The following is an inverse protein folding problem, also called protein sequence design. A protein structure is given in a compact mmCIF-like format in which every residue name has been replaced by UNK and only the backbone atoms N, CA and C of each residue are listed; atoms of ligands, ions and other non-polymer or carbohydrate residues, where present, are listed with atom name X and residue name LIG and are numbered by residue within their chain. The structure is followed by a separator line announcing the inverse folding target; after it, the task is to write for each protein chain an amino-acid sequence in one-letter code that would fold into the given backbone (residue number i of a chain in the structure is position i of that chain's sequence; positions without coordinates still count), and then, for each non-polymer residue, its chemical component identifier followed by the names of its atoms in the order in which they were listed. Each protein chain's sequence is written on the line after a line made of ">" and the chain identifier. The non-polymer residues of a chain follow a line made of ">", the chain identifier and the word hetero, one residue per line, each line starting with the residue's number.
data_IF_336016968069
#
_entry.id   IF_336016968069
#
_cell.length_a   1.000
_cell.length_b   1.000
_cell.length_c   1.000
_cell.angle_alpha   90.00
_cell.angle_beta   90.00
_cell.angle_gamma   90.00
#
_symmetry.space_group_name_H-M   'P 1'
#
loop_
_entity.id
_entity.type
_entity.pdbx_description
1 polymer ?
#
# COMPACT_ATOMS: atom_id res chain seq x y z
N UNK A 1 -36.99 -18.99 2.82
CA UNK A 1 -35.39 -18.63 3.03
C UNK A 1 -34.38 -17.27 2.36
N UNK A 2 -34.57 -16.18 2.83
CA UNK A 2 -34.10 -14.96 2.95
C UNK A 2 -32.70 -14.99 1.84
N UNK A 3 -32.28 -14.49 1.44
CA UNK A 3 -30.96 -14.23 0.69
C UNK A 3 -31.11 -12.69 0.27
N UNK A 4 -30.33 -11.69 1.25
CA UNK A 4 -30.08 -10.60 0.89
C UNK A 4 -28.97 -11.02 -0.05
N UNK A 5 -29.66 -10.21 -0.84
CA UNK A 5 -28.28 -9.45 -2.27
C UNK A 5 -27.79 -8.26 -1.56
N UNK A 6 -26.59 -8.59 -1.42
CA UNK A 6 -25.80 -7.59 -1.22
C UNK A 6 -25.48 -6.82 -2.30
N UNK A 7 -25.39 -4.84 -1.94
CA UNK A 7 -25.49 -4.45 -2.86
C UNK A 7 -24.01 -4.23 -3.17
N UNK A 8 -23.16 -4.69 -4.00
CA UNK A 8 -22.00 -4.21 -4.63
C UNK A 8 -21.45 -3.26 -5.31
N UNK A 9 -20.72 -1.77 -4.53
CA UNK A 9 -20.55 -0.36 -5.89
C UNK A 9 -19.75 -1.17 -6.65
N UNK A 10 -20.58 -0.22 -7.77
CA UNK A 10 -19.32 -0.42 -8.99
C UNK A 10 -17.86 0.16 -8.63
N UNK A 11 -17.02 -0.41 -9.23
CA UNK A 11 -15.36 0.10 -9.53
C UNK A 11 -15.50 1.58 -10.57
N UNK A 12 -16.26 2.58 -9.59
CA UNK A 12 -16.23 3.86 -10.48
C UNK A 12 -14.87 4.43 -10.54
N UNK A 13 -14.43 4.52 -11.65
CA UNK A 13 -12.54 4.98 -11.53
C UNK A 13 -12.56 6.22 -10.32
N UNK A 14 -11.69 6.60 -9.92
CA UNK A 14 -11.31 7.76 -9.40
C UNK A 14 -11.27 8.87 -10.28
N UNK A 15 -11.02 8.91 -11.47
CA UNK A 15 -11.40 9.89 -12.62
C UNK A 15 -12.65 10.15 -13.19
N UNK A 16 -13.59 9.07 -12.66
CA UNK A 16 -15.01 9.64 -12.72
C UNK A 16 -15.58 10.19 -11.72
N UNK A 17 -15.28 9.87 -10.82
CA UNK A 17 -16.07 10.68 -9.65
C UNK A 17 -15.19 11.75 -9.18
N UNK A 18 -14.04 12.09 -9.90
CA UNK A 18 -13.09 13.51 -10.08
C UNK A 18 -14.17 14.11 -11.27
N UNK A 19 -14.45 13.81 -12.22
CA UNK A 19 -15.45 14.32 -13.33
C UNK A 19 -16.69 14.97 -12.57
N UNK A 20 -17.14 13.51 -12.29
CA UNK A 20 -18.58 14.17 -11.69
C UNK A 20 -18.53 14.95 -10.49
N UNK A 21 -17.37 14.92 -9.74
CA UNK A 21 -17.35 16.23 -8.83
C UNK A 21 -16.70 17.61 -9.32
N UNK A 22 -16.21 17.47 -10.58
CA UNK A 22 -15.69 18.78 -11.01
C UNK A 22 -17.32 19.62 -12.09
N UNK A 23 -18.30 18.57 -12.36
CA UNK A 23 -19.60 18.48 -12.84
C UNK A 23 -20.61 19.46 -12.28
N UNK A 24 -20.34 18.42 -11.03
CA UNK A 24 -21.46 19.03 -9.67
C UNK A 24 -20.49 20.42 -9.62
N UNK A 25 -19.39 20.98 -9.33
CA UNK A 25 -18.88 22.23 -8.57
C UNK A 25 -19.29 23.09 -9.84
N UNK A 26 -18.79 22.85 -11.26
CA UNK A 26 -19.34 23.99 -12.58
C UNK A 26 -20.81 24.48 -12.06
N UNK A 27 -21.90 23.21 -11.95
CA UNK A 27 -23.77 23.49 -12.01
C UNK A 27 -23.76 24.28 -10.50
N UNK A 28 -23.02 24.28 -9.55
CA UNK A 28 -23.46 24.93 -8.21
C UNK A 28 -22.35 26.12 -8.96
N UNK A 29 -21.60 26.25 -9.63
CA UNK A 29 -20.63 27.61 -9.79
C UNK A 29 -21.41 28.87 -10.62
N UNK A 30 -22.28 27.88 -11.73
CA UNK A 30 -23.03 28.11 -12.65
C UNK A 30 -24.76 29.16 -11.68
N UNK A 31 -24.87 28.09 -10.63
CA UNK A 31 -25.91 28.30 -9.93
C UNK A 31 -25.68 29.57 -8.60
N UNK A 32 -24.67 29.94 -8.64
CA UNK A 32 -23.74 30.62 -7.38
C UNK A 32 -23.50 31.94 -8.46
N UNK A 33 -23.23 31.84 -9.70
CA UNK A 33 -23.15 33.14 -11.03
C UNK A 33 -24.45 33.59 -11.10
N UNK A 34 -25.93 32.75 -10.69
CA UNK A 34 -27.48 33.57 -10.83
C UNK A 34 -27.80 34.21 -9.80
N UNK A 35 -27.42 35.63 -9.76
CA UNK A 35 -28.32 36.06 -8.71
C UNK A 35 -29.68 36.40 -9.63
N UNK A 36 -30.63 35.50 -9.13
CA UNK A 36 -31.54 35.95 -10.16
C UNK A 36 -32.26 37.45 -10.06
N UNK A 37 -32.12 38.26 -10.70
CA UNK A 37 -32.30 39.57 -11.08
C UNK A 37 -33.16 39.43 -12.51
N UNK A 38 -34.69 39.30 -12.62
CA UNK A 38 -35.22 39.65 -13.62
C UNK A 38 -35.52 38.85 -14.83
N UNK A 39 -37.00 38.22 -14.83
CA UNK A 39 -37.84 38.13 -15.51
C UNK A 39 -38.88 38.76 -15.78
N UNK A 40 -38.98 39.58 -17.04
CA UNK A 40 -40.45 41.03 -17.50
C UNK A 40 -41.60 39.92 -17.49
N UNK A 41 -42.63 41.02 -17.32
CA UNK A 41 -43.86 40.53 -18.39
C UNK A 41 -44.55 39.99 -17.56
N UNK A 42 -45.32 39.98 -16.64
CA UNK A 42 -47.05 39.43 -16.64
C UNK A 42 -48.06 40.71 -16.54
N UNK A 43 -48.68 41.18 -17.89
CA UNK A 43 -49.67 42.28 -17.80
C UNK A 43 -50.72 41.89 -17.04
N UNK A 44 -50.74 43.13 -15.58
CA UNK A 44 -51.72 43.15 -14.73
C UNK A 44 -52.29 44.32 -15.33
N UNK A 45 -53.49 44.68 -15.17
CA UNK A 45 -53.74 45.82 -15.27
C UNK A 45 -53.84 46.49 -14.05
N UNK A 46 -53.61 48.30 -14.48
CA UNK A 46 -53.51 48.66 -13.36
C UNK A 46 -54.92 48.96 -12.53
N UNK A 47 -55.19 48.36 -11.51
CA UNK A 47 -56.19 48.72 -10.19
C UNK A 47 -54.94 50.02 -9.53
N UNK A 48 -55.31 51.07 -9.33
CA UNK A 48 -55.05 52.20 -8.91
C UNK A 48 -55.61 51.91 -7.83
N UNK A 49 -55.10 51.43 -6.59
CA UNK A 49 -55.64 51.75 -4.74
C UNK A 49 -54.65 51.67 -4.00
N UNK A 50 -53.33 51.98 -4.38
CA UNK A 50 -52.65 52.42 -3.38
C UNK A 50 -53.27 53.67 -2.69
N UNK A 51 -54.01 53.60 -1.68
CA UNK A 51 -53.99 54.47 -0.55
C UNK A 51 -52.54 54.58 -0.18
N UNK A 52 -52.16 55.23 -0.28
CA UNK A 52 -51.14 55.91 0.79
C UNK A 52 -51.18 56.36 1.95
N UNK A 53 -51.25 55.44 3.07
CA UNK A 53 -51.50 55.52 4.23
C UNK A 53 -50.30 54.71 4.77
N UNK A 54 -49.47 55.34 3.97
CA UNK A 54 -47.89 55.47 5.11
C UNK A 54 -48.01 56.08 6.58
N UNK A 55 -48.65 55.98 7.47
CA UNK A 55 -48.61 56.65 8.83
C UNK A 55 -47.62 56.75 9.41
N UNK A 56 -46.04 56.38 9.03
CA UNK A 56 -44.83 55.96 9.75
C UNK A 56 -44.36 57.82 9.80
N UNK A 57 -44.18 58.09 11.11
CA UNK A 57 -43.41 59.00 11.29
C UNK A 57 -42.06 58.84 10.36
N UNK A 58 -41.46 60.01 10.05
CA UNK A 58 -39.97 59.95 9.35
C UNK A 58 -39.00 58.98 10.22
N UNK A 59 -39.24 59.39 11.19
CA UNK A 59 -38.35 58.45 12.24
C UNK A 59 -38.73 56.79 12.69
N UNK A 60 -39.58 56.44 12.57
CA UNK A 60 -39.93 55.22 11.89
C UNK A 60 -39.25 54.38 11.12
N UNK A 61 -39.39 54.75 9.93
CA UNK A 61 -38.99 54.61 8.61
C UNK A 61 -37.51 54.38 8.75
N UNK A 62 -36.80 55.44 9.23
CA UNK A 62 -35.10 55.54 9.62
C UNK A 62 -34.76 54.54 10.50
N UNK A 63 -35.25 54.12 11.94
CA UNK A 63 -35.51 53.04 12.53
C UNK A 63 -35.52 51.87 12.10
N UNK A 64 -36.49 51.62 11.08
CA UNK A 64 -36.57 50.23 10.14
C UNK A 64 -35.52 49.91 9.37
N UNK A 65 -35.06 51.15 8.85
CA UNK A 65 -33.95 51.10 8.04
C UNK A 65 -32.52 50.99 8.68
N UNK A 66 -32.42 51.01 9.77
CA UNK A 66 -31.27 50.86 10.30
C UNK A 66 -31.67 49.33 10.97
N UNK A 67 -32.50 48.85 12.01
CA UNK A 67 -32.52 47.62 12.19
C UNK A 67 -32.29 46.85 10.96
N UNK A 68 -32.77 46.59 9.56
CA UNK A 68 -32.40 46.02 8.36
C UNK A 68 -31.07 46.19 8.10
N UNK A 69 -30.25 47.11 8.25
CA UNK A 69 -28.74 46.82 8.14
C UNK A 69 -28.07 46.58 9.47
N UNK A 70 -28.43 46.68 10.52
CA UNK A 70 -27.61 45.57 11.49
C UNK A 70 -27.60 44.25 11.55
N UNK A 71 -29.28 43.67 10.92
CA UNK A 71 -29.07 42.56 10.43
C UNK A 71 -28.50 41.83 9.65
N UNK A 72 -28.50 42.07 8.40
CA UNK A 72 -27.33 42.01 7.33
C UNK A 72 -25.74 42.26 7.59
N UNK A 73 -25.82 43.18 8.54
CA UNK A 73 -23.98 43.39 9.00
C UNK A 73 -24.28 41.58 9.50
N UNK A 74 -25.04 41.30 10.71
CA UNK A 74 -24.71 40.57 11.58
C UNK A 74 -25.24 39.07 10.56
N UNK A 75 -25.65 38.97 9.65
CA UNK A 75 -25.52 37.82 8.84
C UNK A 75 -24.24 37.61 8.28
N UNK A 76 -24.01 39.10 7.50
CA UNK A 76 -22.50 38.90 6.82
C UNK A 76 -21.30 38.10 7.22
N UNK A 77 -21.40 38.99 9.11
CA UNK A 77 -20.25 38.63 10.08
C UNK A 77 -20.36 37.24 10.45
N UNK A 78 -21.53 36.73 10.73
CA UNK A 78 -21.56 35.32 10.59
C UNK A 78 -21.15 34.35 9.54
N UNK A 79 -21.36 35.11 8.65
CA UNK A 79 -21.03 33.97 7.24
C UNK A 79 -19.50 33.70 7.46
N UNK A 80 -19.12 35.34 7.48
CA UNK A 80 -17.51 35.52 7.46
C UNK A 80 -16.97 34.30 8.36
N UNK A 81 -17.61 34.42 9.64
CA UNK A 81 -16.92 33.20 10.86
C UNK A 81 -17.03 31.76 10.32
N UNK A 82 -18.10 31.21 9.51
CA UNK A 82 -18.03 30.28 9.19
C UNK A 82 -16.95 29.55 8.09
N UNK A 83 -17.28 30.74 7.42
CA UNK A 83 -16.19 30.57 6.03
C UNK A 83 -14.61 30.72 6.42
N UNK A 84 -14.09 30.82 7.06
CA UNK A 84 -12.60 31.07 8.22
C UNK A 84 -13.10 29.60 8.50
N UNK A 85 -13.68 29.24 9.94
CA UNK A 85 -13.97 27.94 10.78
C UNK A 85 -13.48 26.77 9.30
N UNK A 86 -14.30 27.02 8.78
CA UNK A 86 -14.45 25.86 7.48
C UNK A 86 -13.23 25.67 6.68
N UNK A 87 -12.32 26.80 5.83
CA UNK A 87 -11.40 26.97 5.41
C UNK A 87 -9.89 26.76 6.41
N UNK A 88 -10.13 26.75 7.75
CA UNK A 88 -9.11 26.26 8.98
C UNK A 88 -9.21 25.30 9.38
N UNK A 89 -10.77 23.95 9.21
CA UNK A 89 -10.77 23.26 8.93
C UNK A 89 -10.19 22.08 8.49
N UNK A 90 -10.93 22.71 7.07
CA UNK A 90 -10.39 22.01 5.66
C UNK A 90 -8.49 21.88 5.91
N UNK A 91 -7.87 23.21 6.26
CA UNK A 91 -6.48 23.04 6.03
C UNK A 91 -5.83 22.17 7.24
N UNK A 92 -6.57 21.90 8.21
CA UNK A 92 -6.06 21.10 9.14
C UNK A 92 -6.35 19.66 8.82
N UNK A 93 -7.91 19.48 7.80
CA UNK A 93 -7.48 18.23 7.55
C UNK A 93 -6.53 17.77 6.54
N UNK A 94 -5.99 17.88 5.74
CA UNK A 94 -5.29 18.51 4.51
C UNK A 94 -3.72 18.31 4.94
N UNK A 95 -3.79 18.91 5.86
CA UNK A 95 -1.90 18.94 6.66
C UNK A 95 -1.91 17.76 7.38
N UNK A 96 -3.40 16.94 8.11
CA UNK A 96 -2.97 15.65 8.94
C UNK A 96 -3.14 14.51 7.66
N UNK A 97 -3.94 14.11 6.93
CA UNK A 97 -3.67 13.73 5.80
C UNK A 97 -2.31 13.41 4.90
N UNK A 98 -1.49 14.78 4.65
CA UNK A 98 -0.31 14.92 4.30
C UNK A 98 0.71 14.14 4.71
N UNK A 99 0.79 14.27 6.41
CA UNK A 99 1.52 13.85 7.67
C UNK A 99 1.34 12.20 7.84
N UNK A 100 0.41 11.91 7.82
CA UNK A 100 -0.43 10.65 7.71
C UNK A 100 0.01 9.68 6.67
N UNK A 101 -0.18 10.26 5.01
CA UNK A 101 0.81 9.54 4.16
C UNK A 101 1.95 9.46 3.79
N UNK A 102 2.87 10.86 4.80
CA UNK A 102 4.03 10.57 5.10
C UNK A 102 4.61 9.38 5.39
N UNK A 103 4.02 9.49 7.02
CA UNK A 103 4.39 8.33 7.96
C UNK A 103 4.35 7.00 7.36
N UNK A 104 2.61 6.69 6.67
CA UNK A 104 2.74 5.74 5.85
C UNK A 104 3.95 5.35 4.88
N UNK A 105 3.76 6.16 4.24
CA UNK A 105 5.54 6.10 2.80
C UNK A 105 6.61 5.64 3.44
N UNK A 106 6.83 6.14 4.71
CA UNK A 106 7.96 6.31 5.14
C UNK A 106 8.28 4.61 6.24
N UNK A 107 7.22 4.12 6.49
CA UNK A 107 6.90 3.01 7.27
C UNK A 107 7.50 1.91 6.28
N UNK A 108 6.50 2.03 5.35
CA UNK A 108 6.26 0.77 4.01
C UNK A 108 7.98 0.97 3.15
N UNK A 109 8.83 2.19 3.20
CA UNK A 109 10.06 1.88 2.62
C UNK A 109 10.61 1.80 3.71
N UNK A 110 10.95 1.56 4.88
CA UNK A 110 11.48 1.11 6.45
C UNK A 110 11.21 -0.14 6.10
N UNK A 111 10.42 -0.62 5.70
CA UNK A 111 9.89 -2.26 5.84
C UNK A 111 10.34 -2.77 4.72
N UNK A 112 10.47 -2.47 3.25
CA UNK A 112 10.88 -2.60 2.10
C UNK A 112 12.59 -2.84 2.20
N UNK A 113 13.27 -1.65 2.87
CA UNK A 113 14.82 -1.95 3.36
C UNK A 113 15.05 -3.03 4.04
N UNK A 114 14.25 -3.32 5.37
CA UNK A 114 14.52 -4.18 6.23
C UNK A 114 14.38 -5.75 5.36
N UNK A 115 13.35 -5.89 4.50
CA UNK A 115 13.47 -6.69 4.04
C UNK A 115 13.74 -7.45 2.91
N UNK A 116 14.53 -6.36 1.82
CA UNK A 116 15.76 -6.17 1.27
C UNK A 116 17.42 -6.79 2.06
N UNK A 117 17.61 -6.55 3.02
CA UNK A 117 18.60 -6.27 3.60
C UNK A 117 18.68 -7.62 4.64
N UNK A 118 17.48 -8.31 4.59
CA UNK A 118 17.43 -10.20 5.54
C UNK A 118 17.80 -10.46 4.10
N UNK A 119 16.63 -10.46 3.12
CA UNK A 119 16.87 -10.99 1.94
C UNK A 119 18.12 -11.37 1.51
N UNK A 120 18.79 -10.49 1.52
CA UNK A 120 20.43 -10.11 1.44
C UNK A 120 21.58 -11.22 2.50
N UNK A 121 21.01 -10.93 3.77
CA UNK A 121 21.75 -11.44 4.48
C UNK A 121 21.84 -12.98 4.15
N UNK A 122 20.31 -13.64 3.95
CA UNK A 122 20.23 -14.91 3.59
C UNK A 122 20.92 -15.59 2.61
N UNK A 123 21.01 -14.77 1.51
CA UNK A 123 21.39 -15.23 -0.16
C UNK A 123 23.29 -14.67 0.49
N UNK A 124 24.16 -13.86 1.25
CA UNK A 124 25.67 -14.13 1.24
C UNK A 124 25.41 -14.97 2.74
N UNK A 125 25.11 -15.38 3.32
CA UNK A 125 25.20 -17.13 4.05
C UNK A 125 25.12 -17.92 3.50
N UNK A 126 24.11 -18.12 2.42
CA UNK A 126 23.89 -19.03 1.52
C UNK A 126 25.35 -19.38 0.84
N UNK A 127 25.28 -18.30 0.42
CA UNK A 127 26.94 -18.09 -0.30
C UNK A 127 28.25 -18.62 0.51
N UNK A 128 28.36 -18.02 2.01
CA UNK A 128 29.64 -18.40 2.68
C UNK A 128 29.52 -20.46 2.26
N UNK A 129 27.96 -20.65 3.21
CA UNK A 129 28.23 -21.95 3.22
C UNK A 129 28.52 -22.71 1.85
N UNK A 130 28.63 -21.97 1.24
CA UNK A 130 29.02 -23.01 -0.17
C UNK A 130 30.09 -23.10 -0.31
N UNK A 131 30.52 -21.90 -0.27
CA UNK A 131 32.14 -21.10 -0.27
C UNK A 131 32.81 -21.94 0.60
N UNK A 132 32.60 -22.63 1.51
CA UNK A 132 33.44 -23.19 2.58
C UNK A 132 33.26 -24.68 2.65
N UNK A 133 31.84 -25.41 1.69
CA UNK A 133 32.10 -26.38 1.58
C UNK A 133 32.68 -26.95 0.50
N UNK A 134 32.78 -25.51 -0.86
CA UNK A 134 33.72 -26.04 -2.08
C UNK A 134 35.44 -26.14 -1.60
N UNK A 135 35.73 -25.34 -0.20
CA UNK A 135 36.74 -25.46 0.23
C UNK A 135 37.02 -26.60 0.73
N UNK A 136 36.07 -27.43 1.57
CA UNK A 136 36.61 -28.79 2.12
C UNK A 136 36.10 -29.84 1.10
N UNK A 137 36.07 -29.58 -0.14
CA UNK A 137 35.82 -30.98 -1.27
C UNK A 137 37.25 -30.87 -1.87
N UNK A 138 37.33 -32.20 -1.82
CA UNK A 138 39.00 -32.51 -2.31
C UNK A 138 38.65 -33.03 -4.14
N UNK A 139 39.53 -32.99 -4.43
CA UNK A 139 39.45 -33.21 -6.08
C UNK A 139 39.11 -34.77 -6.16
N UNK A 140 38.39 -35.09 -7.86
CA UNK A 140 37.89 -36.66 -7.37
C UNK A 140 39.20 -37.46 -8.09
N UNK A 141 39.21 -38.19 -7.08
CA UNK A 141 40.61 -39.51 -7.58
C UNK A 141 40.45 -39.90 -8.84
N UNK A 142 41.15 -40.25 -9.96
CA UNK A 142 41.01 -40.62 -11.15
C UNK A 142 40.89 -41.93 -11.12
N UNK A 143 40.09 -42.80 -12.31
CA UNK A 143 39.09 -43.78 -12.59
C UNK A 143 40.29 -45.03 -12.07
N UNK A 144 41.66 -44.97 -12.44
CA UNK A 144 43.02 -46.04 -12.34
C UNK A 144 43.41 -46.42 -10.83
N UNK A 145 42.75 -45.11 -10.09
CA UNK A 145 43.37 -45.28 -8.75
C UNK A 145 42.70 -46.62 -7.20
N UNK A 146 43.57 -47.47 -7.20
CA UNK A 146 43.40 -48.10 -6.57
C UNK A 146 42.55 -48.04 -5.13
N UNK A 147 41.69 -48.45 -5.02
CA UNK A 147 40.66 -48.09 -3.88
C UNK A 147 39.17 -47.15 -3.68
N UNK A 148 38.99 -46.49 -5.11
CA UNK A 148 38.32 -45.56 -5.71
C UNK A 148 36.81 -45.82 -4.93
N UNK A 149 36.42 -45.24 -4.39
CA UNK A 149 34.60 -45.20 -4.02
C UNK A 149 33.63 -44.96 -4.71
N UNK A 150 32.75 -45.00 -4.89
CA UNK A 150 31.64 -44.46 -6.08
C UNK A 150 30.77 -44.10 -5.04
N UNK A 151 29.99 -43.07 -5.24
CA UNK A 151 29.00 -42.69 -4.38
C UNK A 151 27.58 -42.25 -5.30
N UNK A 152 26.56 -42.98 -4.96
CA UNK A 152 25.49 -41.64 -5.36
C UNK A 152 24.68 -41.36 -4.94
N UNK A 153 24.27 -39.89 -4.56
CA UNK A 153 23.27 -39.62 -3.55
C UNK A 153 21.94 -39.00 -4.36
N UNK A 154 20.97 -39.20 -3.91
CA UNK A 154 19.79 -38.68 -4.31
C UNK A 154 18.84 -37.90 -3.52
N UNK A 155 19.04 -36.75 -4.24
CA UNK A 155 18.84 -35.38 -3.83
C UNK A 155 17.49 -35.17 -3.77
N UNK A 156 16.84 -34.47 -2.49
CA UNK A 156 15.11 -34.42 -2.52
C UNK A 156 14.63 -33.32 -3.66
N UNK A 157 15.46 -32.74 -4.31
CA UNK A 157 14.45 -31.98 -5.93
C UNK A 157 14.87 -33.80 -7.00
N UNK A 158 14.94 -34.64 -6.89
CA UNK A 158 14.74 -36.03 -7.58
C UNK A 158 16.45 -36.12 -8.61
N UNK A 159 17.36 -35.22 -8.21
CA UNK A 159 18.47 -35.67 -9.13
C UNK A 159 19.43 -36.37 -8.46
N UNK A 160 20.26 -36.64 -9.03
CA UNK A 160 21.28 -38.17 -8.78
C UNK A 160 23.06 -37.39 -8.95
N UNK A 161 23.23 -37.38 -7.90
CA UNK A 161 24.48 -37.10 -7.95
C UNK A 161 25.49 -38.18 -7.87
N UNK A 162 26.74 -38.47 -8.89
CA UNK A 162 27.58 -39.24 -8.89
C UNK A 162 29.05 -38.81 -8.76
N UNK A 163 29.41 -39.21 -7.92
CA UNK A 163 31.16 -38.60 -7.68
C UNK A 163 31.77 -39.93 -7.27
N UNK A 164 33.16 -40.26 -7.32
CA UNK A 164 33.55 -40.65 -6.30
C UNK A 164 35.06 -39.92 -5.56
N UNK A 165 35.03 -40.75 -4.31
CA UNK A 165 35.98 -40.78 -3.20
C UNK A 165 36.57 -41.28 -3.07
N UNK A 166 38.11 -40.98 -2.29
CA UNK A 166 39.17 -42.10 -1.64
C UNK A 166 38.55 -42.55 -0.22
N UNK A 167 38.98 -43.27 0.29
CA UNK A 167 38.90 -44.15 1.47
C UNK A 167 39.59 -43.62 2.74
N UNK A 168 40.04 -42.55 2.79
CA UNK A 168 40.48 -41.66 3.26
C UNK A 168 39.20 -40.58 3.76
N UNK A 169 38.82 -40.00 2.61
CA UNK A 169 37.74 -38.86 2.57
C UNK A 169 37.09 -38.88 3.80
N UNK A 170 36.47 -37.73 4.35
CA UNK A 170 35.67 -37.55 5.71
C UNK A 170 34.62 -37.87 4.89
N UNK A 171 33.39 -38.41 5.95
CA UNK A 171 31.86 -38.31 5.86
C UNK A 171 31.64 -36.91 5.45
N UNK A 172 32.14 -35.65 6.16
CA UNK A 172 31.80 -34.14 5.79
C UNK A 172 32.53 -33.69 4.77
N UNK A 173 33.19 -34.44 4.05
CA UNK A 173 33.24 -33.91 2.36
C UNK A 173 32.20 -34.77 1.78
N UNK A 174 31.59 -35.66 2.22
CA UNK A 174 30.38 -36.03 1.14
C UNK A 174 29.18 -35.10 1.54
N UNK A 175 29.27 -34.48 2.65
CA UNK A 175 27.92 -33.56 3.01
C UNK A 175 28.02 -32.16 2.21
N UNK A 176 29.52 -31.54 2.08
CA UNK A 176 30.01 -30.55 1.33
C UNK A 176 29.91 -30.94 -0.02
N UNK A 177 30.31 -31.71 -0.45
CA UNK A 177 30.06 -32.24 -2.30
C UNK A 177 28.51 -32.15 -2.39
N UNK A 178 27.45 -32.67 -1.51
CA UNK A 178 25.83 -32.78 -1.62
C UNK A 178 25.22 -31.25 -1.42
N UNK A 179 26.25 -29.98 -0.46
CA UNK A 179 25.44 -28.84 -0.14
C UNK A 179 25.69 -28.20 -1.82
N UNK A 180 27.21 -28.62 -2.24
CA UNK A 180 27.62 -27.92 -3.10
C UNK A 180 26.82 -27.79 -4.75
N UNK A 181 26.20 -29.05 -5.25
CA UNK A 181 26.22 -29.68 -6.39
C UNK A 181 24.50 -29.81 -5.72
N UNK A 182 23.77 -29.95 -4.71
CA UNK A 182 22.35 -29.67 -4.39
C UNK A 182 22.20 -28.54 -4.78
N UNK A 183 23.16 -27.38 -4.09
CA UNK A 183 22.57 -25.55 -4.53
C UNK A 183 21.77 -25.59 -3.37
N UNK A 184 21.21 -24.32 -3.63
CA UNK A 184 20.82 -23.58 -2.70
C UNK A 184 19.47 -24.42 -1.65
N UNK A 185 19.21 -25.63 -2.57
CA UNK A 185 17.73 -26.39 -1.73
C UNK A 185 18.53 -27.24 -0.35
N UNK A 186 19.41 -27.97 -0.99
CA UNK A 186 20.57 -28.15 0.41
C UNK A 186 21.01 -27.17 1.27
N UNK A 187 21.43 -26.06 0.81
CA UNK A 187 22.27 -25.12 1.76
C UNK A 187 21.52 -24.56 2.49
N UNK A 188 20.22 -24.64 2.25
CA UNK A 188 19.10 -23.44 3.35
C UNK A 188 18.77 -24.77 3.98
N UNK A 189 18.47 -26.04 4.02
CA UNK A 189 17.70 -26.79 4.43
C UNK A 189 18.85 -28.14 5.80
N UNK A 190 18.82 -28.27 6.57
CA UNK A 190 19.26 -29.45 6.99
C UNK A 190 18.68 -30.74 6.62
N UNK A 191 19.79 -31.33 6.27
CA UNK A 191 19.25 -32.86 5.54
C UNK A 191 20.41 -33.64 6.25
N UNK A 192 20.04 -35.10 5.83
CA UNK A 192 20.94 -36.16 6.49
C UNK A 192 21.66 -37.19 5.46
N UNK A 193 22.07 -37.82 5.49
CA UNK A 193 23.06 -38.61 4.56
C UNK A 193 22.61 -40.24 4.81
N UNK A 194 21.51 -40.83 4.08
CA UNK A 194 20.97 -42.47 4.37
C UNK A 194 21.59 -43.23 3.23
N UNK A 195 21.74 -44.31 3.97
CA UNK A 195 22.32 -45.21 2.95
C UNK A 195 21.03 -46.16 2.96
N UNK A 196 20.27 -46.55 1.67
CA UNK A 196 19.39 -47.32 1.23
C UNK A 196 19.26 -48.81 1.77
N UNK A 197 20.58 -49.69 1.72
CA UNK A 197 20.30 -50.81 1.70
C UNK A 197 21.94 -51.10 2.12
N UNK A 198 22.23 -51.99 3.75
CA UNK A 198 20.76 -51.51 4.84
C UNK A 198 20.96 -50.02 4.98
N UNK A 199 19.69 -49.58 5.74
CA UNK A 199 18.95 -48.39 6.12
C UNK A 199 20.16 -48.03 7.61
N UNK A 200 21.42 -46.84 7.13
CA UNK A 200 21.79 -46.26 8.17
C UNK A 200 22.07 -45.20 7.56
N UNK A 201 22.23 -44.14 8.96
CA UNK A 201 22.24 -42.88 9.32
C UNK A 201 23.68 -42.69 9.34
N UNK A 202 24.15 -40.79 8.15
CA UNK A 202 25.80 -40.98 8.66
C UNK A 202 25.40 -39.37 9.20
N UNK A 203 25.77 -39.34 10.53
CA UNK A 203 25.77 -38.04 10.94
C UNK A 203 27.12 -37.25 10.78
N UNK A 204 27.03 -35.82 10.67
CA UNK A 204 27.92 -35.36 10.78
C UNK A 204 28.58 -34.67 12.02
N UNK A 205 29.60 -35.33 12.73
CA UNK A 205 30.01 -34.77 14.15
C UNK A 205 30.75 -34.00 13.69
N UNK A 206 30.60 -32.51 13.67
CA UNK A 206 31.11 -31.50 13.84
C UNK A 206 30.38 -30.26 14.62
#
# INVERSE_FOLDING_TARGET
>A
ANRHHEYQPADISEAELMQHALRLSELEAQQRGHVVAGSLLADHPLQEDFRDEDDGSPQEAAEQRARLREEQEAEYQESLRIDRERAEQEALRLKEEEERRRQEAEELESKAKQAEAEEKARQDDIARKLEEAKSMITAEPPPDEPGRLQFQIRTPDGRRLKRAFRPEDTIGQVYAYACVEGGEVLATREFRLVETMPRRTYEDVN
#
